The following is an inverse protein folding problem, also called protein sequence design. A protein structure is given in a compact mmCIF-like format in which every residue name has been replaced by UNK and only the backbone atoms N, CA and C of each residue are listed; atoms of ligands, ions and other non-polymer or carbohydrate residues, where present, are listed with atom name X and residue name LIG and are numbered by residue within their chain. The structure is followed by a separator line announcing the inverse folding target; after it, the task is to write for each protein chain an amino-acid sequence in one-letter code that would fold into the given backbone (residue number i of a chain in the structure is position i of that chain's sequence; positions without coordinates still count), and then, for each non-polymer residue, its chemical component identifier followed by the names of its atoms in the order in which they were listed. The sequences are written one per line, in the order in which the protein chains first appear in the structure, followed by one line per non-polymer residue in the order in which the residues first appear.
data_IF_813569011952
#
_entry.id   IF_813569011952
#
_cell.length_a   1.000
_cell.length_b   1.000
_cell.length_c   1.000
_cell.angle_alpha   90.00
_cell.angle_beta   90.00
_cell.angle_gamma   90.00
#
_symmetry.space_group_name_H-M   'P 1'
#
loop_
_entity.id
_entity.type
_entity.pdbx_description
1 polymer ?
#
# COMPACT_ATOMS: atom_id res chain seq x y z
N UNK A 1 -4.11 -13.08 20.59
CA UNK A 1 -3.44 -12.48 20.19
C UNK A 1 -2.07 -13.24 20.27
N UNK A 2 -1.25 -14.26 19.54
CA UNK A 2 -0.01 -14.63 20.14
C UNK A 2 1.01 -13.77 20.17
N UNK A 3 1.67 -13.89 21.32
CA UNK A 3 3.28 -13.46 21.49
C UNK A 3 4.40 -14.11 21.67
N UNK A 4 5.16 -14.47 20.90
CA UNK A 4 6.39 -15.10 21.20
C UNK A 4 7.40 -14.38 22.10
N UNK A 5 8.22 -14.94 22.64
CA UNK A 5 9.10 -13.91 23.74
C UNK A 5 10.57 -14.90 22.89
N UNK A 6 11.35 -13.72 22.33
CA UNK A 6 13.16 -14.43 21.86
C UNK A 6 13.65 -13.77 22.74
N UNK A 7 14.48 -14.71 23.27
CA UNK A 7 15.95 -14.45 23.71
C UNK A 7 17.26 -14.95 22.66
N UNK A 8 17.76 -13.85 22.07
CA UNK A 8 18.72 -13.96 21.46
C UNK A 8 20.22 -13.12 21.90
N UNK A 9 21.38 -13.94 21.47
CA UNK A 9 22.36 -13.54 21.88
C UNK A 9 23.53 -12.37 21.17
N UNK A 10 22.76 -11.60 20.47
CA UNK A 10 23.55 -10.76 19.21
C UNK A 10 22.82 -9.55 18.86
N UNK A 11 23.78 -8.43 18.31
CA UNK A 11 23.30 -7.18 18.41
C UNK A 11 22.70 -6.52 17.17
N UNK A 12 22.10 -7.45 16.04
CA UNK A 12 20.76 -7.07 15.09
C UNK A 12 20.34 -8.34 14.97
N UNK A 13 18.91 -8.84 15.27
CA UNK A 13 18.06 -9.72 14.76
C UNK A 13 17.11 -8.82 13.48
N UNK A 14 16.88 -10.10 12.44
CA UNK A 14 15.58 -9.33 11.67
C UNK A 14 14.81 -10.66 11.63
N UNK A 15 13.75 -10.77 11.56
CA UNK A 15 12.48 -11.71 11.47
C UNK A 15 12.05 -11.78 10.76
N UNK A 16 11.76 -12.62 9.26
CA UNK A 16 11.14 -12.99 8.36
C UNK A 16 10.51 -13.65 8.27
N UNK A 17 8.98 -13.58 7.69
CA UNK A 17 8.43 -15.05 7.84
C UNK A 17 7.53 -14.89 6.54
N UNK A 18 7.09 -16.33 6.48
CA UNK A 18 6.80 -16.62 5.10
C UNK A 18 5.53 -17.90 4.82
N UNK A 19 4.67 -18.19 4.46
CA UNK A 19 3.53 -18.97 4.20
C UNK A 19 3.82 -20.25 3.34
N UNK A 20 3.70 -20.61 1.93
CA UNK A 20 3.87 -21.73 1.46
C UNK A 20 5.23 -21.53 0.52
N UNK A 21 5.16 -20.26 0.05
CA UNK A 21 6.37 -20.18 -1.33
C UNK A 21 7.71 -18.71 0.00
N UNK A 22 9.14 -19.56 -0.05
CA UNK A 22 9.77 -18.38 0.49
C UNK A 22 10.19 -17.15 -0.46
N UNK A 23 10.17 -17.71 -1.64
CA UNK A 23 10.32 -16.27 -2.32
C UNK A 23 9.48 -14.67 -1.87
N UNK A 24 7.78 -15.37 -1.17
CA UNK A 24 7.26 -14.34 -0.36
C UNK A 24 7.34 -13.84 0.87
N UNK A 25 9.29 -13.91 1.65
CA UNK A 25 9.13 -13.44 2.91
C UNK A 25 9.18 -12.57 3.27
N UNK A 26 8.69 -11.68 4.30
CA UNK A 26 8.66 -10.68 4.53
C UNK A 26 9.24 -10.18 5.74
N UNK A 27 9.70 -9.35 5.85
CA UNK A 27 10.11 -8.79 7.47
C UNK A 27 8.96 -8.34 8.17
N UNK A 28 8.79 -8.80 9.48
CA UNK A 28 7.81 -8.85 10.77
C UNK A 28 8.05 -7.80 11.39
N UNK A 29 9.65 -8.33 11.76
CA UNK A 29 10.44 -7.59 13.20
C UNK A 29 11.57 -7.45 12.98
N UNK A 30 12.41 -6.31 13.62
CA UNK A 30 13.80 -6.26 13.56
C UNK A 30 14.13 -5.96 15.00
N UNK A 31 15.04 -6.36 16.23
CA UNK A 31 15.68 -5.68 17.37
C UNK A 31 16.68 -5.42 17.35
N UNK A 32 17.66 -4.66 17.65
CA UNK A 32 18.55 -4.46 18.54
C UNK A 32 18.83 -5.06 19.90
N UNK A 33 17.94 -5.41 20.56
CA UNK A 33 17.66 -5.91 22.09
C UNK A 33 17.72 -7.40 21.31
N UNK A 34 18.66 -7.93 22.56
CA UNK A 34 18.54 -9.60 22.81
C UNK A 34 17.30 -10.15 23.55
N UNK A 35 16.51 -9.77 23.99
CA UNK A 35 15.36 -9.67 24.40
C UNK A 35 14.02 -8.90 23.56
N UNK A 36 13.26 -9.46 22.66
CA UNK A 36 12.10 -8.68 22.54
C UNK A 36 10.90 -9.57 21.94
N UNK A 37 9.48 -8.99 21.46
CA UNK A 37 8.50 -9.62 21.34
C UNK A 37 8.39 -9.74 20.00
N UNK A 38 7.83 -10.59 19.69
CA UNK A 38 7.41 -10.55 18.28
C UNK A 38 5.88 -11.24 17.71
N UNK A 39 5.32 -10.01 17.11
CA UNK A 39 3.89 -10.37 16.82
C UNK A 39 4.09 -11.36 15.61
N UNK A 40 3.11 -12.39 15.44
CA UNK A 40 3.23 -13.12 14.31
C UNK A 40 1.43 -12.28 13.35
N UNK A 41 2.07 -12.12 11.89
CA UNK A 41 1.25 -12.19 10.99
C UNK A 41 -0.13 -13.34 11.43
N UNK A 42 -1.66 -12.28 11.64
CA UNK A 42 -2.66 -13.35 11.58
C UNK A 42 -2.98 -14.43 10.49
N UNK A 43 -2.99 -15.77 10.30
CA UNK A 43 -3.50 -16.53 9.35
C UNK A 43 -4.84 -17.29 9.28
N UNK A 44 -5.31 -17.87 7.90
CA UNK A 44 -5.94 -17.94 7.68
C UNK A 44 -6.28 -19.65 6.91
N UNK A 45 -7.16 -20.95 6.96
CA UNK A 45 -7.46 -21.95 6.71
C UNK A 45 -6.11 -22.71 5.61
N UNK A 46 -5.30 -21.77 4.49
CA UNK A 46 -4.23 -21.36 3.63
C UNK A 46 -2.84 -21.09 4.64
N UNK A 47 -3.21 -20.32 4.77
CA UNK A 47 -2.22 -19.26 5.80
C UNK A 47 -1.43 -19.73 6.81
N UNK A 48 -2.66 -20.35 8.18
CA UNK A 48 -2.28 -20.66 9.42
C UNK A 48 -0.95 -21.06 9.89
N UNK A 49 0.13 -21.69 8.68
CA UNK A 49 1.21 -22.56 9.03
C UNK A 49 2.07 -21.51 8.34
N UNK A 50 3.02 -20.72 9.84
CA UNK A 50 4.02 -19.55 9.25
C UNK A 50 5.10 -20.57 9.57
N UNK A 51 6.01 -20.34 8.29
CA UNK A 51 7.66 -20.21 8.68
C UNK A 51 8.58 -18.92 9.26
N UNK A 52 9.05 -19.41 10.15
CA UNK A 52 9.76 -18.26 10.80
C UNK A 52 11.19 -18.62 10.63
N UNK A 53 12.27 -17.64 10.11
CA UNK A 53 13.58 -17.23 10.32
C UNK A 53 14.22 -16.21 11.17
N UNK A 54 15.35 -16.02 11.28
CA UNK A 54 16.03 -15.06 12.06
C UNK A 54 17.15 -14.74 11.21
N UNK A 55 17.64 -13.85 10.37
CA UNK A 55 18.87 -13.77 10.15
C UNK A 55 19.27 -12.62 11.34
N UNK A 56 20.44 -13.29 11.78
CA UNK A 56 21.48 -12.11 12.81
C UNK A 56 22.14 -12.10 12.29
N UNK A 57 22.42 -10.73 11.69
CA UNK A 57 23.84 -10.30 12.16
C UNK A 57 24.61 -9.70 12.83
N UNK A 58 26.02 -9.88 13.07
CA UNK A 58 27.41 -9.76 13.74
C UNK A 58 27.65 -8.12 13.81
N UNK A 59 28.52 -7.78 14.41
CA UNK A 59 29.51 -6.31 14.45
C UNK A 59 30.19 -6.34 12.85
N UNK A 60 30.54 -7.36 12.72
CA UNK A 60 31.21 -7.66 11.47
C UNK A 60 30.57 -7.59 9.99
N UNK A 61 29.02 -7.36 10.00
CA UNK A 61 28.24 -7.52 8.75
C UNK A 61 27.72 -9.23 8.57
N UNK A 62 28.44 -10.25 9.34
CA UNK A 62 28.24 -11.33 9.19
C UNK A 62 26.60 -12.01 8.85
N UNK A 63 26.11 -12.34 8.18
CA UNK A 63 24.40 -12.76 8.46
C UNK A 63 24.37 -14.47 9.37
N UNK A 64 23.92 -14.61 9.97
CA UNK A 64 23.51 -16.10 10.38
C UNK A 64 22.14 -16.28 10.50
N UNK A 65 21.86 -17.13 9.69
CA UNK A 65 20.25 -18.13 9.68
C UNK A 65 20.17 -19.10 10.78
N UNK A 66 19.11 -18.43 11.54
CA UNK A 66 18.46 -19.39 12.85
C UNK A 66 16.91 -19.96 12.00
N UNK A 67 16.84 -21.07 11.88
CA UNK A 67 15.15 -21.84 11.76
C UNK A 67 14.59 -21.97 12.79
N UNK A 68 13.36 -21.17 12.83
CA UNK A 68 12.42 -21.83 14.05
C UNK A 68 11.42 -22.87 13.43
N UNK A 69 11.05 -23.64 14.43
CA UNK A 69 9.95 -23.90 13.96
C UNK A 69 8.59 -23.37 13.68
N UNK A 70 8.15 -23.77 12.37
CA UNK A 70 6.97 -23.36 12.27
C UNK A 70 5.56 -23.22 12.78
N UNK A 71 4.91 -22.55 13.17
CA UNK A 71 4.09 -21.89 14.00
C UNK A 71 2.57 -22.00 13.57
N UNK A 72 1.48 -22.65 13.93
CA UNK A 72 0.34 -22.55 13.40
C UNK A 72 -0.50 -21.14 13.94
N UNK A 73 -0.87 -20.29 13.27
CA UNK A 73 -1.41 -19.11 13.67
C UNK A 73 -2.91 -19.04 13.24
N UNK A 74 -3.83 -18.55 14.32
CA UNK A 74 -5.55 -18.33 14.18
C UNK A 74 -5.75 -16.86 13.79
N UNK A 75 -6.31 -16.49 12.67
CA UNK A 75 -6.86 -14.73 13.45
C UNK A 75 -7.73 -14.90 14.36
N UNK A 76 -7.46 -13.46 14.63
CA UNK A 76 -8.25 -12.94 16.19
C UNK A 76 -9.68 -12.12 15.67
N UNK A 77 -10.69 -13.16 15.41
CA UNK A 77 -12.03 -12.17 14.33
C UNK A 77 -12.51 -11.20 15.38
N UNK A 78 -12.37 -11.52 16.46
CA UNK A 78 -13.78 -10.86 17.39
C UNK A 78 -13.44 -9.57 17.97
N UNK A 79 -11.62 -9.07 18.13
CA UNK A 79 -11.09 -8.10 18.24
C UNK A 79 -10.93 -7.23 16.75
N UNK A 80 -10.75 -7.82 15.94
CA UNK A 80 -10.79 -7.19 14.65
C UNK A 80 -11.87 -6.56 13.96
N UNK A 81 -13.21 -7.27 14.62
CA UNK A 81 -14.61 -7.09 13.88
C UNK A 81 -15.13 -5.96 15.39
N UNK A 82 -14.47 -5.75 16.67
CA UNK A 82 -14.58 -4.48 17.46
C UNK A 82 -14.51 -3.38 16.89
N UNK A 83 -12.79 -3.41 15.57
CA UNK A 83 -11.92 -2.62 15.71
C UNK A 83 -12.62 -2.10 14.60
N UNK A 84 -13.43 -3.04 13.47
CA UNK A 84 -14.03 -2.55 12.42
C UNK A 84 -15.42 -1.47 13.26
N UNK A 85 -15.93 -2.17 13.71
CA UNK A 85 -17.37 -1.58 14.34
C UNK A 85 -17.00 -0.11 15.03
N UNK A 86 -16.05 -0.04 15.78
CA UNK A 86 -15.97 1.01 16.20
C UNK A 86 -15.33 2.19 16.04
N UNK A 87 -14.82 1.88 14.33
CA UNK A 87 -14.06 3.14 13.91
C UNK A 87 -15.34 3.62 12.87
N UNK A 88 -16.14 2.57 12.12
CA UNK A 88 -17.14 2.71 11.36
C UNK A 88 -17.68 3.49 12.16
N UNK A 89 -18.28 3.26 13.64
CA UNK A 89 -19.57 4.15 14.04
C UNK A 89 -19.07 5.04 14.70
N UNK A 90 -17.55 5.51 14.47
CA UNK A 90 -17.72 6.69 15.29
C UNK A 90 -17.49 6.91 16.31
N UNK A 91 -17.14 5.79 17.57
CA UNK A 91 -16.67 5.28 18.67
C UNK A 91 -16.11 6.04 19.47
N UNK A 92 -16.43 6.75 20.55
CA UNK A 92 -15.48 7.46 21.39
C UNK A 92 -14.97 6.14 22.30
N UNK A 93 -14.82 5.67 22.27
CA UNK A 93 -14.34 4.46 23.36
C UNK A 93 -13.13 3.72 22.32
N UNK A 94 -12.91 4.37 21.11
CA UNK A 94 -11.66 3.35 20.22
C UNK A 94 -10.56 3.33 20.81
N UNK A 95 -10.36 4.14 21.70
CA UNK A 95 -9.50 4.00 22.60
C UNK A 95 -9.12 3.20 23.18
N UNK A 96 -9.94 2.47 23.71
CA UNK A 96 -9.81 1.17 24.82
C UNK A 96 -10.04 -0.03 23.47
N UNK A 97 -9.88 0.12 22.74
CA UNK A 97 -9.33 -0.90 21.62
C UNK A 97 -8.10 -1.62 21.38
N UNK A 98 -7.74 -2.86 22.36
CA UNK A 98 -6.21 -3.31 22.35
C UNK A 98 -5.31 -2.98 20.91
N UNK A 99 -6.07 -3.58 19.73
CA UNK A 99 -5.41 -2.82 18.61
C UNK A 99 -5.37 -1.46 18.76
N UNK A 100 -6.02 -0.39 18.88
CA UNK A 100 -5.53 0.88 18.74
C UNK A 100 -4.11 1.36 20.12
N UNK A 101 -4.19 0.77 21.15
CA UNK A 101 -3.22 1.07 22.47
C UNK A 101 -2.06 0.59 22.12
N UNK A 102 -1.89 -0.48 21.41
CA UNK A 102 -1.02 -1.24 20.48
C UNK A 102 -0.07 -0.17 19.50
N UNK A 103 -1.05 0.28 18.83
CA UNK A 103 -0.61 1.36 17.46
C UNK A 103 -0.33 2.61 18.09
N UNK A 104 -0.84 2.64 19.27
CA UNK A 104 -0.48 4.18 20.65
C UNK A 104 0.87 4.28 20.87
N UNK A 105 1.46 3.34 20.93
CA UNK A 105 2.81 3.12 21.67
C UNK A 105 3.77 3.71 20.75
N UNK A 106 3.48 4.05 19.71
CA UNK A 106 4.26 4.51 18.72
C UNK A 106 6.03 3.56 18.13
N UNK A 107 5.51 2.97 18.96
CA UNK A 107 7.12 1.58 18.86
C UNK A 107 7.09 1.12 17.61
N UNK A 108 7.83 1.50 16.37
CA UNK A 108 8.06 1.46 15.73
C UNK A 108 7.68 -0.80 14.77
N UNK A 109 7.94 -1.30 15.56
CA UNK A 109 8.15 -3.08 15.46
C UNK A 109 6.68 -3.17 15.64
N UNK A 110 5.87 -3.28 16.74
CA UNK A 110 4.53 -3.07 17.44
C UNK A 110 3.93 -2.24 16.22
N UNK A 111 3.83 -1.27 16.02
CA UNK A 111 3.30 -0.72 14.95
C UNK A 111 2.95 -1.48 13.27
N UNK A 112 4.59 -1.30 12.72
CA UNK A 112 4.52 -2.02 11.78
C UNK A 112 4.05 -3.77 11.31
N UNK A 113 4.38 -4.33 12.74
CA UNK A 113 3.65 -5.86 13.09
C UNK A 113 2.23 -5.47 12.75
N UNK A 114 1.95 -4.35 13.67
CA UNK A 114 0.35 -4.79 13.66
C UNK A 114 -0.41 -4.67 12.55
N UNK A 115 0.00 -3.01 11.78
CA UNK A 115 -0.42 -2.97 10.29
C UNK A 115 -0.42 -3.74 8.90
N UNK A 116 0.56 -4.62 8.80
CA UNK A 116 0.93 -5.76 8.43
C UNK A 116 -0.20 -7.16 8.64
N UNK A 117 0.02 -6.81 9.61
CA UNK A 117 -1.00 -8.45 10.10
C UNK A 117 -2.74 -7.91 9.44
N UNK A 118 -2.88 -7.01 10.41
CA UNK A 118 -4.46 -6.13 10.08
C UNK A 118 -4.44 -6.25 8.71
N UNK A 119 -3.33 -5.46 8.05
CA UNK A 119 -3.67 -5.36 6.10
C UNK A 119 -4.15 -6.54 5.54
N UNK A 120 -3.26 -7.77 5.68
CA UNK A 120 -2.90 -9.18 5.36
C UNK A 120 -4.62 -9.54 5.06
N UNK A 121 -4.99 -9.13 6.78
CA UNK A 121 -6.75 -9.85 6.93
C UNK A 121 -7.62 -8.89 6.11
N UNK A 122 -7.69 -7.31 6.03
CA UNK A 122 -8.62 -6.90 5.62
C UNK A 122 -8.32 -6.86 3.90
N UNK A 123 -7.05 -7.09 3.39
CA UNK A 123 -6.84 -7.82 1.64
C UNK A 123 -7.90 -8.80 1.11
N UNK A 124 -7.27 -10.20 2.49
CA UNK A 124 -8.56 -10.89 2.22
C UNK A 124 -9.77 -10.39 2.08
N UNK A 125 -10.45 -10.20 3.30
CA UNK A 125 -11.37 -9.68 3.73
C UNK A 125 -12.22 -8.81 2.45
N UNK A 126 -11.59 -8.01 1.38
CA UNK A 126 -11.72 -7.47 0.08
C UNK A 126 -11.90 -8.55 -0.74
N UNK A 127 -11.22 -9.49 -0.95
CA UNK A 127 -11.48 -10.35 -1.90
C UNK A 127 -12.16 -11.79 -1.98
N UNK A 128 -12.55 -11.38 -0.74
CA UNK A 128 -13.59 -12.22 -0.50
C UNK A 128 -15.15 -11.34 -0.93
N UNK A 129 -15.20 -10.29 -0.27
CA UNK A 129 -16.44 -9.61 -0.58
C UNK A 129 -16.21 -9.36 -2.19
N UNK A 130 -15.30 -9.23 -3.01
CA UNK A 130 -14.94 -9.24 -4.09
C UNK A 130 -15.89 -10.33 -4.78
N UNK A 131 -15.52 -11.55 -4.25
CA UNK A 131 -15.69 -13.01 -4.95
C UNK A 131 -17.64 -12.96 -4.51
N UNK A 132 -18.11 -12.54 -3.26
CA UNK A 132 -19.35 -12.14 -2.76
C UNK A 132 -20.25 -11.35 -3.56
N UNK A 133 -19.81 -10.16 -3.73
CA UNK A 133 -20.34 -9.26 -4.81
C UNK A 133 -21.07 -10.18 -6.38
N UNK A 134 -19.34 -10.38 -6.69
CA UNK A 134 -19.44 -11.31 -7.91
C UNK A 134 -20.73 -12.36 -7.86
N UNK A 135 -20.36 -13.38 -7.07
CA UNK A 135 -21.82 -14.22 -7.00
C UNK A 135 -22.74 -13.77 -6.80
N UNK A 136 -23.42 -12.79 -6.26
CA UNK A 136 -24.61 -12.31 -6.06
C UNK A 136 -24.60 -11.20 -7.16
N UNK A 137 -24.56 -11.23 -8.38
CA UNK A 137 -24.70 -10.89 -9.57
C UNK A 137 -24.10 -9.45 -9.95
N UNK A 138 -23.18 -9.04 -9.48
CA UNK A 138 -22.20 -7.72 -9.47
C UNK A 138 -21.39 -8.13 -10.53
N UNK A 139 -21.52 -7.47 -12.17
CA UNK A 139 -20.34 -7.36 -12.85
C UNK A 139 -18.66 -7.11 -12.22
N UNK A 140 -17.91 -8.02 -12.56
CA UNK A 140 -16.66 -7.94 -11.87
C UNK A 140 -15.55 -6.76 -12.81
N UNK A 141 -16.41 -5.83 -13.75
CA UNK A 141 -16.12 -5.32 -14.48
C UNK A 141 -16.31 -3.66 -13.61
N UNK A 142 -17.24 -3.82 -12.67
CA UNK A 142 -17.54 -2.83 -12.05
C UNK A 142 -16.99 -2.20 -10.53
N UNK A 143 -16.46 -3.45 -10.62
CA UNK A 143 -15.95 -3.67 -8.67
C UNK A 143 -14.34 -4.03 -8.64
N UNK A 144 -13.49 -4.84 -9.99
CA UNK A 144 -12.55 -4.87 -9.93
C UNK A 144 -11.26 -4.52 -10.53
N UNK A 145 -10.72 -4.10 -9.53
CA UNK A 145 -9.46 -2.88 -9.97
C UNK A 145 -8.77 -4.21 -10.64
N UNK A 146 -8.81 -4.12 -12.42
CA UNK A 146 -7.65 -4.45 -13.13
C UNK A 146 -6.65 -3.56 -13.56
N UNK A 147 -5.15 -4.17 -13.66
CA UNK A 147 -4.28 -3.23 -13.79
C UNK A 147 -4.49 -2.62 -14.87
N UNK A 148 -3.64 -1.26 -14.85
CA UNK A 148 -3.42 -0.13 -15.70
C UNK A 148 -2.79 -0.80 -17.07
N UNK A 149 -3.74 -0.58 -17.65
CA UNK A 149 -3.14 -1.52 -19.54
C UNK A 149 -4.28 -2.54 -19.85
N UNK A 150 -4.40 -3.64 -19.29
CA UNK A 150 -5.78 -4.71 -18.82
C UNK A 150 -6.84 -4.13 -19.64
N UNK A 151 -7.29 -5.04 -20.67
CA UNK A 151 -8.88 -4.44 -22.06
C UNK A 151 -9.55 -4.16 -20.72
N UNK A 152 -10.76 -3.48 -20.69
CA UNK A 152 -12.17 -3.55 -19.80
C UNK A 152 -12.41 -5.06 -19.98
N UNK A 153 -12.87 -5.62 -19.37
CA UNK A 153 -13.66 -6.32 -18.91
C UNK A 153 -15.35 -5.83 -19.85
N UNK A 154 -15.10 -7.03 -21.02
CA UNK A 154 -16.65 -6.74 -21.13
C UNK A 154 -18.09 -7.13 -20.32
N UNK A 155 -18.78 -5.62 -20.33
CA UNK A 155 -19.98 -5.27 -19.41
C UNK A 155 -21.25 -6.14 -20.28
N UNK A 156 -21.15 -7.22 -19.60
CA UNK A 156 -22.53 -8.51 -19.97
C UNK A 156 -23.52 -7.22 -19.47
N UNK A 157 -24.86 -7.05 -20.25
CA UNK A 157 -25.97 -6.45 -19.50
C UNK A 157 -26.79 -7.05 -18.63
N UNK A 158 -26.37 -7.77 -17.61
CA UNK A 158 -26.97 -8.25 -16.78
C UNK A 158 -27.22 -7.44 -15.64
N UNK A 159 -29.52 -7.67 -15.22
CA UNK A 159 -29.83 -6.70 -14.57
C UNK A 159 -29.13 -7.09 -12.88
N UNK A 160 -28.26 -5.89 -12.81
CA UNK A 160 -27.47 -5.36 -12.03
C UNK A 160 -28.46 -5.75 -9.83
N UNK A 161 -27.65 -6.56 -9.26
CA UNK A 161 -28.45 -6.53 -8.52
C UNK A 161 -28.13 -4.78 -7.15
N UNK A 162 -28.83 -4.47 -7.57
CA UNK A 162 -28.75 -3.47 -6.66
C UNK A 162 -28.69 -3.43 -4.65
N UNK A 163 -29.51 -4.83 -4.39
CA UNK A 163 -29.06 -4.76 -2.70
C UNK A 163 -28.06 -5.33 -2.85
N UNK A 164 -27.19 -6.38 -3.49
CA UNK A 164 -25.68 -6.73 -3.38
C UNK A 164 -24.69 -5.40 -3.60
N UNK A 165 -25.05 -4.32 -4.22
CA UNK A 165 -24.03 -3.23 -4.43
C UNK A 165 -24.08 -2.58 -3.65
N UNK A 166 -25.05 -2.05 -2.56
CA UNK A 166 -25.54 -1.21 -1.41
C UNK A 166 -24.51 -2.16 -0.32
N UNK A 167 -24.96 -3.59 -0.54
CA UNK A 167 -24.08 -4.28 0.75
C UNK A 167 -22.43 -4.38 0.53
N UNK A 168 -22.30 -4.09 -0.68
CA UNK A 168 -20.77 -4.10 -1.01
C UNK A 168 -20.32 -2.95 -0.79
N UNK A 169 -20.93 -1.89 -1.22
CA UNK A 169 -20.33 -0.36 -1.12
C UNK A 169 -20.35 -0.26 0.21
N UNK A 170 -21.08 -0.45 1.42
CA UNK A 170 -21.49 -0.89 2.66
C UNK A 170 -19.87 -1.14 3.32
N UNK A 171 -19.67 -2.27 2.86
CA UNK A 171 -18.53 -3.24 3.39
C UNK A 171 -17.00 -2.42 2.98
N UNK A 172 -16.98 -1.94 1.50
CA UNK A 172 -16.03 -1.24 1.00
C UNK A 172 -15.64 0.28 1.90
N UNK A 173 -16.74 1.00 2.01
CA UNK A 173 -16.53 1.96 2.68
C UNK A 173 -16.11 2.39 4.53
N UNK A 174 -16.72 0.57 4.97
CA UNK A 174 -16.59 0.38 6.65
C UNK A 174 -14.92 -0.27 6.20
N UNK A 175 -13.94 -0.64 5.56
CA UNK A 175 -12.54 -0.95 5.15
C UNK A 175 -11.97 0.03 5.26
N UNK A 176 -12.50 1.25 4.16
CA UNK A 176 -11.47 2.42 3.53
C UNK A 176 -11.51 3.38 5.27
N UNK A 177 -12.70 3.67 5.91
CA UNK A 177 -12.38 4.06 6.86
C UNK A 177 -11.56 3.64 7.57
N UNK A 178 -11.22 2.22 7.86
CA UNK A 178 -9.84 1.54 8.73
C UNK A 178 -8.69 1.84 8.24
N UNK A 179 -8.14 1.49 6.96
CA UNK A 179 -7.05 2.01 6.72
C UNK A 179 -6.96 3.51 6.69
N UNK A 180 -7.92 4.51 6.23
CA UNK A 180 -7.52 6.00 6.64
C UNK A 180 -7.49 6.42 8.11
N UNK A 181 -8.07 5.23 8.99
CA UNK A 181 -7.15 5.45 10.29
C UNK A 181 -6.05 5.24 10.92
N UNK A 182 -5.91 3.75 10.00
CA UNK A 182 -5.00 3.44 10.44
C UNK A 182 -3.26 3.63 9.86
N UNK A 183 -3.40 4.57 9.03
CA UNK A 183 -2.27 4.68 7.74
C UNK A 183 -1.86 5.69 8.97
N UNK A 184 -2.44 6.94 9.75
CA UNK A 184 -1.91 7.93 10.63
C UNK A 184 -0.88 7.11 11.55
N UNK A 185 -1.15 6.05 11.83
CA UNK A 185 0.00 5.71 12.83
C UNK A 185 1.78 5.54 12.16
N UNK A 186 1.51 4.96 10.60
CA UNK A 186 2.54 5.31 10.34
C UNK A 186 3.64 6.54 9.65
N UNK A 187 2.63 7.73 9.99
CA UNK A 187 3.22 8.99 9.63
C UNK A 187 3.98 9.26 10.04
N UNK A 188 3.72 9.18 11.21
CA UNK A 188 4.51 9.86 12.23
C UNK A 188 5.81 9.25 12.55
N UNK A 189 5.88 7.68 12.63
CA UNK A 189 7.42 6.75 13.20
C UNK A 189 8.71 7.41 12.64
N UNK A 190 9.89 7.69 13.36
CA UNK A 190 10.89 7.89 13.15
C UNK A 190 11.25 6.75 12.23
N UNK A 191 12.48 7.83 11.22
CA UNK A 191 13.10 6.87 10.52
C UNK A 191 14.55 6.70 10.43
N UNK A 192 14.97 5.86 11.16
CA UNK A 192 16.01 5.68 12.18
C UNK A 192 17.67 4.46 11.68
N UNK A 193 16.75 3.70 10.51
CA UNK A 193 17.76 2.69 9.89
C UNK A 193 17.12 2.18 8.55
N UNK A 194 17.80 0.92 8.14
CA UNK A 194 17.50 0.54 7.12
C UNK A 194 16.30 -0.33 7.52
N UNK A 195 16.46 -1.02 8.73
CA UNK A 195 15.34 -2.03 9.23
C UNK A 195 13.93 -1.23 9.23
N UNK A 196 14.24 -0.09 9.94
CA UNK A 196 12.68 1.31 10.24
C UNK A 196 12.37 1.45 8.36
N UNK A 197 13.17 1.61 7.30
CA UNK A 197 12.62 1.46 6.34
C UNK A 197 11.57 0.72 5.10
N UNK A 198 12.79 -0.53 6.08
CA UNK A 198 12.24 -1.86 5.29
C UNK A 198 10.33 -2.31 5.86
N UNK A 199 10.59 -1.89 7.17
CA UNK A 199 9.22 -2.42 7.93
C UNK A 199 8.14 -1.56 7.72
N UNK A 200 8.50 0.02 7.47
CA UNK A 200 7.40 0.79 7.18
C UNK A 200 7.33 0.91 5.29
N UNK A 201 8.02 0.54 4.70
CA UNK A 201 7.90 0.62 3.41
C UNK A 201 7.03 -0.75 3.10
N UNK A 202 7.06 -1.89 3.94
CA UNK A 202 6.78 -3.31 4.12
C UNK A 202 5.06 -2.91 4.45
N UNK A 203 5.01 -2.22 5.66
CA UNK A 203 3.59 -1.94 6.02
C UNK A 203 2.41 -0.67 5.32
N UNK A 204 3.38 0.24 4.42
CA UNK A 204 2.79 0.93 3.35
C UNK A 204 2.32 -0.18 2.32
N UNK A 205 2.80 -0.75 1.62
CA UNK A 205 2.59 -1.93 0.82
C UNK A 205 1.65 -2.77 0.68
N UNK A 206 1.22 -3.11 1.81
CA UNK A 206 0.61 -4.04 2.50
C UNK A 206 -0.99 -3.32 2.59
N UNK A 207 -0.51 -2.01 3.52
CA UNK A 207 -1.96 -1.09 3.59
C UNK A 207 -2.78 -0.91 2.37
N UNK A 208 -1.80 -0.68 1.10
CA UNK A 208 -2.31 0.33 -0.05
C UNK A 208 -2.74 -1.14 -1.18
N UNK A 209 -2.67 -2.44 -0.69
CA UNK A 209 -2.60 -3.83 -1.55
C UNK A 209 -4.48 -3.34 -2.42
N UNK A 210 -4.83 -3.17 -0.86
CA UNK A 210 -6.56 -3.15 -1.58
C UNK A 210 -6.69 -1.44 -2.14
N UNK A 211 -6.52 -1.20 -3.30
CA UNK A 211 -6.67 0.02 -4.18
C UNK A 211 -7.86 0.44 -4.18
N UNK A 212 -9.16 -0.31 -4.00
CA UNK A 212 -10.30 0.02 -4.11
C UNK A 212 -10.85 1.35 -2.60
N UNK A 213 -10.40 0.86 -1.91
CA UNK A 213 -10.33 1.31 -0.52
C UNK A 213 -9.53 2.55 0.37
N UNK A 214 -8.70 2.81 -0.65
CA UNK A 214 -7.51 3.92 -0.62
C UNK A 214 -8.73 5.21 -0.86
N UNK A 215 -9.04 6.19 0.09
CA UNK A 215 -9.14 7.33 0.26
C UNK A 215 -8.38 8.60 -0.64
N UNK A 216 -8.43 9.73 -0.70
CA UNK A 216 -7.59 10.70 -1.32
C UNK A 216 -6.68 10.83 -0.32
N UNK A 217 -7.46 11.21 1.41
CA UNK A 217 -6.47 11.29 2.63
C UNK A 217 -5.61 9.93 2.45
N UNK A 218 -5.75 9.13 2.57
CA UNK A 218 -4.96 7.65 2.58
C UNK A 218 -3.70 7.73 1.56
N UNK A 219 -4.14 7.94 0.42
CA UNK A 219 -3.20 7.96 -0.74
C UNK A 219 -2.18 9.27 -0.70
N UNK A 220 -2.60 10.46 -0.21
CA UNK A 220 -1.76 11.74 0.28
C UNK A 220 -0.74 11.18 1.05
N UNK A 221 -1.53 10.59 2.29
CA UNK A 221 -0.61 10.57 3.91
C UNK A 221 0.52 9.34 3.35
N UNK A 222 -0.01 8.06 2.24
CA UNK A 222 0.74 7.09 1.99
C UNK A 222 1.83 7.73 0.93
N UNK A 223 1.23 8.56 0.13
CA UNK A 223 2.03 9.23 -0.97
C UNK A 223 3.66 9.90 -0.45
N UNK A 224 3.41 10.71 0.60
CA UNK A 224 4.07 11.39 1.42
C UNK A 224 5.15 10.50 1.99
N UNK A 225 4.62 9.62 3.16
CA UNK A 225 5.41 8.98 3.33
C UNK A 225 6.24 7.94 2.81
N UNK A 226 6.02 7.53 1.83
CA UNK A 226 6.79 6.39 0.22
C UNK A 226 7.55 7.52 -0.07
N UNK A 227 7.60 8.70 -0.14
CA UNK A 227 8.18 9.74 -0.58
C UNK A 227 9.65 9.98 0.48
N UNK A 228 9.23 10.38 1.92
CA UNK A 228 10.29 10.35 2.49
C UNK A 228 11.05 9.10 3.26
N UNK A 229 10.53 8.01 2.69
CA UNK A 229 11.26 6.79 3.14
C UNK A 229 12.28 6.82 1.65
N UNK A 230 12.07 6.93 0.61
CA UNK A 230 12.43 7.07 -0.67
C UNK A 230 14.02 7.60 -0.29
N UNK A 231 13.22 8.87 -0.10
CA UNK A 231 14.65 9.96 0.48
C UNK A 231 15.59 9.58 1.47
N UNK A 232 15.16 8.43 2.32
CA UNK A 232 16.01 8.28 3.64
C UNK A 232 16.22 7.71 2.82
N UNK A 233 16.12 6.39 2.19
CA UNK A 233 16.62 5.24 1.69
C UNK A 233 18.22 5.93 0.73
N UNK A 234 17.65 6.89 0.01
CA UNK A 234 18.98 7.50 -0.62
C UNK A 234 19.95 8.49 0.04
N UNK A 235 19.53 9.08 1.44
CA UNK A 235 20.43 9.51 1.72
C UNK A 235 21.43 8.10 2.98
N UNK A 236 21.11 7.10 2.84
CA UNK A 236 21.83 6.03 3.70
C UNK A 236 22.43 5.09 3.20
N UNK A 237 22.50 5.19 1.21
CA UNK A 237 22.44 3.69 0.49
C UNK A 237 23.71 3.40 0.34
N UNK A 238 24.85 4.04 0.78
CA UNK A 238 26.32 3.58 1.04
C UNK A 238 26.32 3.18 1.85
N UNK A 239 25.79 3.00 2.94
CA UNK A 239 26.25 2.40 4.77
C UNK A 239 24.78 1.26 5.40
N UNK A 240 24.42 0.73 4.05
CA UNK A 240 23.46 0.26 4.04
C UNK A 240 23.75 -1.63 2.90
N UNK A 241 23.57 -2.81 3.19
CA UNK A 241 23.92 -3.90 2.46
C UNK A 241 22.65 -3.37 1.13
N UNK A 242 23.22 -4.26 -0.09
CA UNK A 242 22.38 -4.20 -1.52
C UNK A 242 21.27 -4.75 -1.28
N UNK A 243 20.99 -6.26 -0.54
CA UNK A 243 19.71 -6.83 -0.29
C UNK A 243 18.66 -5.91 0.90
N UNK A 244 19.38 -4.94 1.74
CA UNK A 244 18.69 -3.99 2.57
C UNK A 244 18.01 -3.05 1.53
N UNK A 245 18.20 -2.28 0.71
CA UNK A 245 18.37 -1.67 -0.26
C UNK A 245 17.33 -1.70 -1.12
N UNK A 246 17.34 -3.07 -1.51
CA UNK A 246 16.67 -4.09 -2.54
C UNK A 246 15.16 -4.14 -2.23
N UNK A 247 15.25 -4.82 -0.85
CA UNK A 247 14.06 -5.20 0.02
C UNK A 247 13.52 -3.86 0.12
N UNK A 248 13.59 -2.91 0.38
CA UNK A 248 13.24 -1.30 0.87
C UNK A 248 12.57 -1.14 -0.61
N UNK A 249 13.13 -1.00 -1.51
CA UNK A 249 13.36 -0.86 -2.53
C UNK A 249 11.46 -0.94 -3.26
N UNK A 250 11.71 -2.11 -3.52
CA UNK A 250 10.74 -3.13 -3.80
C UNK A 250 9.75 -3.47 -2.66
N UNK A 251 9.34 -3.10 -2.11
CA UNK A 251 8.30 -2.52 -1.23
C UNK A 251 7.91 -0.90 -1.54
N UNK A 252 8.88 -0.20 -1.66
CA UNK A 252 8.65 1.25 -2.19
C UNK A 252 8.08 1.34 -3.36
N UNK A 253 8.55 0.39 -4.22
CA UNK A 253 7.83 0.16 -5.38
C UNK A 253 6.30 -0.18 -5.52
N UNK A 254 6.22 -1.59 -4.80
CA UNK A 254 5.11 -2.01 -4.62
C UNK A 254 4.20 -0.83 -4.21
N UNK A 255 4.29 0.28 -3.18
CA UNK A 255 3.50 1.33 -2.54
C UNK A 255 3.12 1.99 -3.71
N UNK A 256 4.28 2.55 -4.62
CA UNK A 256 4.06 3.83 -5.74
C UNK A 256 3.00 3.01 -6.42
N UNK A 257 3.06 1.89 -6.76
CA UNK A 257 2.25 1.25 -7.73
C UNK A 257 0.72 0.99 -7.70
N UNK A 258 0.53 1.09 -6.05
CA UNK A 258 -1.05 1.00 -5.32
C UNK A 258 -1.29 2.38 -5.34
N UNK A 259 -0.60 3.04 -4.93
CA UNK A 259 -0.90 4.80 -4.77
C UNK A 259 -1.58 5.09 -5.98
N UNK A 260 -1.18 4.33 -7.72
CA UNK A 260 -1.06 4.85 -9.22
C UNK A 260 -2.54 4.47 -8.95
N UNK A 261 -2.29 3.14 -8.97
CA UNK A 261 -3.89 2.43 -8.93
C UNK A 261 -4.97 3.17 -8.02
N UNK A 262 -4.78 3.35 -6.91
CA UNK A 262 -5.68 4.12 -6.06
C UNK A 262 -6.32 5.55 -6.33
N UNK A 263 -5.42 6.39 -7.06
CA UNK A 263 -5.67 7.71 -7.43
C UNK A 263 -6.50 7.56 -9.03
N UNK A 264 -6.64 6.33 -9.73
CA UNK A 264 -6.71 7.07 -10.81
C UNK A 264 -8.03 5.86 -11.08
N UNK A 265 -7.96 4.67 -10.41
CA UNK A 265 -9.00 4.36 -9.95
C UNK A 265 -10.42 4.57 -10.29
N UNK A 266 -10.63 5.83 -9.83
CA UNK A 266 -12.21 6.42 -9.60
C UNK A 266 -12.31 7.32 -11.13
N UNK A 267 -11.12 7.98 -11.68
CA UNK A 267 -11.04 8.84 -12.93
C UNK A 267 -11.24 8.21 -13.51
N UNK A 268 -10.85 7.07 -14.06
CA UNK A 268 -11.33 5.76 -15.38
C UNK A 268 -12.66 5.52 -14.74
N UNK A 269 -13.47 5.25 -14.01
CA UNK A 269 -14.81 4.88 -13.65
C UNK A 269 -13.99 3.07 -13.39
N UNK A 270 -13.27 2.73 -12.84
CA UNK A 270 -12.89 1.65 -12.37
C UNK A 270 -13.26 0.82 -11.09
N UNK A 271 -13.67 1.76 -10.08
CA UNK A 271 -13.77 2.00 -8.78
C UNK A 271 -14.77 3.12 -8.52
N UNK A 272 -15.85 2.69 -7.55
CA UNK A 272 -16.83 3.92 -7.16
C UNK A 272 -15.54 5.26 -6.34
N UNK A 273 -16.48 5.99 -5.73
CA UNK A 273 -15.66 7.13 -5.27
C UNK A 273 -16.27 6.90 -3.70
N UNK A 274 -15.38 6.99 -2.65
CA UNK A 274 -15.63 6.38 -1.63
C UNK A 274 -16.23 7.38 -0.64
N UNK A 275 -17.03 7.21 -0.04
CA UNK A 275 -18.02 7.97 1.12
C UNK A 275 -17.32 9.07 1.90
N UNK A 276 -16.66 8.69 2.59
CA UNK A 276 -15.05 9.50 2.83
C UNK A 276 -14.63 10.47 2.17
N UNK A 277 -14.21 10.42 1.14
CA UNK A 277 -14.37 11.51 -0.06
C UNK A 277 -14.97 11.92 -0.57
N UNK A 278 -16.11 11.58 -0.86
CA UNK A 278 -17.50 12.18 -1.37
C UNK A 278 -17.94 13.27 -0.56
N UNK A 279 -17.89 12.93 0.90
CA UNK A 279 -18.22 13.41 2.08
C UNK A 279 -17.35 14.87 2.36
N UNK A 280 -16.00 14.56 2.50
CA UNK A 280 -14.93 15.90 2.50
C UNK A 280 -14.61 16.68 1.35
N UNK A 281 -15.06 15.86 -0.20
CA UNK A 281 -15.34 16.98 -1.01
C UNK A 281 -16.29 17.75 -1.07
N UNK A 282 -17.05 17.78 -0.12
CA UNK A 282 -18.18 18.13 -0.26
C UNK A 282 -18.85 19.58 1.18
N UNK A 283 -17.30 19.44 2.10
CA UNK A 283 -17.45 20.11 3.40
C UNK A 283 -17.29 21.25 2.86
N UNK A 284 -17.95 22.68 3.02
CA UNK A 284 -17.84 24.02 2.96
C UNK A 284 -16.95 23.92 4.26
N UNK A 285 -15.72 24.68 3.73
CA UNK A 285 -14.54 25.25 4.18
C UNK A 285 -15.35 26.07 5.54
N UNK A 286 -14.52 25.57 6.54
CA UNK A 286 -14.86 26.75 8.02
C UNK A 286 -13.85 28.10 8.25
N UNK A 287 -13.03 27.64 7.26
CA UNK A 287 -11.71 28.84 6.90
C UNK A 287 -12.15 30.00 5.71
N UNK A 288 -12.59 31.02 6.17
CA UNK A 288 -12.75 31.89 5.05
C UNK A 288 -11.56 32.34 4.31
N UNK A 289 -11.01 31.62 3.83
CA UNK A 289 -9.80 31.48 2.42
C UNK A 289 -10.60 32.07 1.42
N UNK A 290 -10.50 33.28 0.97
CA UNK A 290 -10.87 33.97 0.15
C UNK A 290 -10.59 33.58 -1.57
N UNK A 291 -9.37 33.20 -1.53
CA UNK A 291 -9.34 32.16 -2.79
C UNK A 291 -10.24 31.22 -2.85
N UNK A 292 -10.35 30.12 -1.81
CA UNK A 292 -11.00 28.99 -1.98
C UNK A 292 -12.29 29.50 -2.84
N UNK A 293 -13.12 30.51 -1.72
CA UNK A 293 -14.46 30.37 -2.15
C UNK A 293 -14.52 31.15 -3.74
N UNK A 294 -13.32 31.41 -4.68
CA UNK A 294 -13.53 32.01 -6.13
C UNK A 294 -13.78 30.61 -7.02
N UNK A 295 -12.68 29.53 -6.48
CA UNK A 295 -13.22 28.21 -7.15
C UNK A 295 -14.66 27.58 -7.07
N UNK A 296 -14.64 27.85 -5.21
CA UNK A 296 -16.51 27.10 -4.71
C UNK A 296 -17.46 27.46 -5.29
N UNK A 297 -17.30 29.00 -5.52
CA UNK A 297 -18.77 30.05 -6.15
C UNK A 297 -18.78 30.03 -7.41
N UNK A 298 -17.88 29.29 -8.16
CA UNK A 298 -17.57 29.05 -9.79
C UNK A 298 -18.61 27.53 -9.65
N UNK A 299 -19.51 27.69 -9.53
CA UNK A 299 -20.65 26.42 -10.23
C UNK A 299 -20.01 26.12 -11.72
N UNK A 300 -19.63 26.70 -12.87
CA UNK A 300 -19.42 26.36 -14.17
C UNK A 300 -18.67 25.90 -14.06
N UNK A 301 -18.05 25.48 -12.82
CA UNK A 301 -16.09 24.96 -13.04
C UNK A 301 -16.79 23.08 -13.13
N UNK A 302 -18.05 23.58 -12.10
CA UNK A 302 -18.26 21.88 -11.48
C UNK A 302 -20.19 21.33 -12.20
N UNK A 303 -20.72 22.02 -13.15
CA UNK A 303 -21.71 21.61 -13.79
C UNK A 303 -21.23 21.01 -14.99
N UNK A 304 -22.24 20.18 -15.58
CA UNK A 304 -21.91 19.14 -16.48
C UNK A 304 -22.77 19.81 -17.60
N UNK A 305 -22.18 20.88 -18.79
CA UNK A 305 -22.92 21.38 -19.50
C UNK A 305 -24.14 22.51 -18.78
N UNK A 306 -25.35 22.32 -18.78
CA UNK A 306 -26.71 22.69 -18.93
C UNK A 306 -26.94 21.87 -17.58
N UNK A 307 -26.67 20.74 -16.68
CA UNK A 307 -26.67 20.59 -15.35
C UNK A 307 -26.06 20.96 -14.26
N UNK A 308 -26.65 21.76 -13.65
CA UNK A 308 -26.64 22.37 -12.40
C UNK A 308 -27.83 21.57 -11.35
N UNK A 309 -27.74 20.48 -11.22
CA UNK A 309 -28.16 19.77 -9.64
C UNK A 309 -26.76 19.42 -9.00
N UNK A 310 -27.70 19.49 -7.77
CA UNK A 310 -26.74 19.38 -6.94
C UNK A 310 -25.74 18.36 -6.81
N UNK A 311 -26.22 16.84 -7.29
CA UNK A 311 -26.15 15.47 -7.63
C UNK A 311 -24.49 15.42 -8.35
N UNK A 312 -24.97 16.47 -9.54
CA UNK A 312 -23.51 16.60 -10.53
C UNK A 312 -22.51 17.63 -10.30
N UNK A 313 -23.05 18.15 -9.12
CA UNK A 313 -22.09 19.52 -8.52
C UNK A 313 -20.75 18.60 -7.57
N UNK A 314 -21.29 17.64 -6.54
CA UNK A 314 -21.00 16.97 -5.37
C UNK A 314 -19.88 16.19 -6.37
N UNK A 315 -20.66 15.43 -7.42
CA UNK A 315 -19.66 14.44 -8.11
C UNK A 315 -18.46 15.29 -8.87
N UNK A 316 -18.62 16.11 -9.60
CA UNK A 316 -17.53 16.74 -10.48
C UNK A 316 -16.47 17.45 -9.35
N UNK A 317 -16.96 17.78 -8.24
CA UNK A 317 -16.29 18.16 -7.07
C UNK A 317 -15.26 17.36 -6.93
N UNK A 318 -15.88 16.39 -6.34
CA UNK A 318 -15.30 15.17 -6.18
C UNK A 318 -14.32 14.33 -7.16
N UNK A 319 -14.38 14.74 -8.70
CA UNK A 319 -13.38 14.46 -9.08
C UNK A 319 -12.72 15.64 -9.86
N UNK A 320 -12.93 16.81 -9.26
CA UNK A 320 -11.84 17.77 -9.39
C UNK A 320 -10.97 17.54 -8.79
N UNK A 321 -10.92 17.32 -7.14
CA UNK A 321 -9.93 17.42 -6.10
C UNK A 321 -9.15 15.53 -6.36
N UNK A 322 -9.52 14.73 -7.27
CA UNK A 322 -9.29 13.26 -7.45
C UNK A 322 -7.87 13.94 -8.21
N UNK A 323 -8.51 14.48 -9.60
CA UNK A 323 -7.65 15.07 -10.72
C UNK A 323 -6.40 15.90 -9.76
N UNK A 324 -6.71 16.84 -8.92
CA UNK A 324 -5.18 17.48 -8.66
C UNK A 324 -4.42 16.44 -7.60
N UNK A 325 -5.48 15.64 -6.87
CA UNK A 325 -4.06 14.46 -6.36
C UNK A 325 -3.58 13.56 -7.22
N UNK A 326 -4.30 13.57 -8.46
CA UNK A 326 -3.58 12.34 -8.92
C UNK A 326 -2.44 13.10 -9.57
N UNK A 327 -2.52 14.35 -10.16
CA UNK A 327 -0.96 15.29 -10.93
C UNK A 327 0.00 15.19 -9.71
N UNK A 328 -0.21 15.47 -8.60
CA UNK A 328 0.69 15.96 -7.56
C UNK A 328 1.34 14.54 -6.87
N UNK A 329 0.47 13.20 -6.60
CA UNK A 329 1.07 12.21 -7.00
C UNK A 329 2.08 11.33 -7.92
N UNK A 330 1.81 12.03 -8.97
CA UNK A 330 2.25 11.19 -10.85
C UNK A 330 3.89 12.08 -10.19
N UNK A 331 3.98 13.37 -10.04
CA UNK A 331 4.78 13.91 -9.65
C UNK A 331 5.82 13.55 -9.07
N UNK A 332 4.94 13.05 -7.24
CA UNK A 332 6.14 12.74 -6.42
C UNK A 332 6.54 11.09 -7.02
N UNK A 333 5.45 10.27 -7.34
CA UNK A 333 5.94 8.54 -7.96
C UNK A 333 6.92 8.75 -8.75
N UNK A 334 7.43 9.81 -9.56
CA UNK A 334 8.17 10.55 -10.36
C UNK A 334 9.59 10.42 -9.82
N UNK A 335 9.77 11.02 -8.95
CA UNK A 335 10.71 11.37 -7.79
C UNK A 335 11.24 10.02 -6.91
N UNK A 336 10.78 9.61 -6.29
CA UNK A 336 10.56 8.52 -5.47
C UNK A 336 10.68 7.31 -6.58
N UNK A 337 10.38 6.74 -7.81
CA UNK A 337 11.17 6.54 -9.23
C UNK A 337 12.56 6.84 -8.81
N UNK A 338 13.09 7.70 -9.42
CA UNK A 338 14.05 8.54 -9.34
C UNK A 338 15.07 8.23 -8.18
N UNK A 339 14.69 8.24 -6.98
CA UNK A 339 15.92 8.01 -5.62
C UNK A 339 16.20 6.65 -5.85
N UNK A 340 14.78 5.58 -5.89
CA UNK A 340 14.80 4.26 -5.59
C UNK A 340 15.94 3.92 -6.76
N UNK A 341 16.08 4.01 -8.23
CA UNK A 341 16.73 3.65 -8.71
C UNK A 341 18.37 4.33 -8.98
N UNK A 342 19.01 5.56 -7.88
CA UNK A 342 19.76 5.98 -8.10
C UNK A 342 20.47 4.86 -6.64
N UNK A 343 19.45 4.70 -5.40
CA UNK A 343 20.14 4.30 -4.79
C UNK A 343 20.28 2.72 -4.96
N UNK A 344 19.47 1.93 -5.92
CA UNK A 344 19.69 0.68 -6.52
C UNK A 344 21.01 1.02 -7.30
N UNK A 345 21.54 1.38 -8.27
CA UNK A 345 22.28 1.69 -9.01
C UNK A 345 23.51 2.14 -8.50
N UNK A 346 23.75 2.27 -7.32
CA UNK A 346 25.34 2.24 -7.29
C UNK A 346 25.72 0.60 -6.18
N UNK A 347 24.91 -0.07 -5.93
CA UNK A 347 25.15 -1.04 -5.68
C UNK A 347 25.25 -2.18 -7.55
N UNK A 348 25.12 -1.73 -7.68
CA UNK A 348 24.98 -2.71 -8.81
C UNK A 348 26.33 -2.79 -9.92
N UNK A 349 26.99 -3.94 -10.41
CA UNK A 349 28.22 -3.68 -11.03
C UNK A 349 28.48 -3.48 -12.69
N UNK A 350 28.71 -3.22 -13.15
CA UNK A 350 28.71 -3.24 -14.69
C UNK A 350 28.27 -4.51 -14.98
N UNK A 351 27.18 -4.37 -16.35
CA UNK A 351 26.72 -5.61 -16.97
C UNK A 351 25.28 -6.39 -15.85
N UNK A 352 25.22 -6.12 -14.80
CA UNK A 352 24.48 -7.25 -13.94
C UNK A 352 22.85 -6.00 -14.25
N UNK A 353 21.95 -6.96 -14.85
CA UNK A 353 20.78 -6.86 -14.97
C UNK A 353 19.64 -6.96 -13.53
N UNK A 354 18.93 -5.78 -13.46
CA UNK A 354 17.99 -6.13 -12.31
C UNK A 354 16.79 -5.89 -13.35
N UNK A 355 15.59 -6.96 -12.60
CA UNK A 355 14.79 -6.16 -13.15
C UNK A 355 13.30 -6.38 -12.07
N UNK A 356 12.52 -5.30 -11.53
CA UNK A 356 11.62 -5.15 -10.65
C UNK A 356 10.25 -5.36 -11.05
N UNK A 357 10.06 -6.42 -10.74
CA UNK A 357 8.39 -6.79 -11.38
C UNK A 357 7.39 -6.41 -10.33
N UNK A 358 7.04 -5.49 -10.75
CA UNK A 358 6.04 -4.58 -9.38
C UNK A 358 4.15 -5.69 -10.15
N UNK A 359 3.41 -5.11 -9.35
CA UNK A 359 2.18 -5.98 -10.03
C UNK A 359 1.92 -5.91 -11.14
N UNK A 360 2.16 -4.29 -11.65
CA UNK A 360 1.60 -3.65 -12.79
C UNK A 360 3.12 -3.43 -13.84
N UNK A 361 2.63 -3.26 -14.78
CA UNK A 361 3.40 -3.18 -16.09
C UNK A 361 3.86 -1.62 -16.33
N UNK A 362 4.01 -0.85 -15.35
CA UNK A 362 4.90 0.40 -15.75
C UNK A 362 6.29 0.79 -14.83
N UNK A 363 6.72 -0.62 -14.13
CA UNK A 363 7.93 0.23 -13.49
C UNK A 363 9.20 -1.35 -13.97
N UNK A 364 9.53 -1.23 -14.93
CA UNK A 364 10.83 -2.48 -15.03
C UNK A 364 11.82 -1.24 -15.15
N UNK A 365 12.60 -1.53 -14.20
CA UNK A 365 13.87 -0.82 -14.10
C UNK A 365 14.92 -1.77 -14.73
N UNK A 366 15.53 -1.34 -15.57
CA UNK A 366 16.87 -2.07 -16.72
C UNK A 366 18.00 -1.30 -16.47
N UNK A 367 18.85 -1.62 -16.18
CA UNK A 367 20.20 -0.74 -15.85
C UNK A 367 21.16 -2.00 -17.27
N UNK A 368 21.58 -1.30 -18.40
CA UNK A 368 22.26 -2.35 -19.17
C UNK A 368 23.54 -1.20 -19.86
N UNK A 369 24.50 -2.16 -20.03
CA UNK A 369 25.49 -1.49 -20.83
C UNK A 369 26.00 -1.91 -21.95
N UNK A 370 26.62 -0.21 -22.36
CA UNK A 370 26.34 -0.57 -23.59
C UNK A 370 27.17 -1.57 -24.94
N UNK A 371 27.84 -2.69 -24.25
CA UNK A 371 28.24 -3.77 -24.60
C UNK A 371 27.35 -4.78 -24.74
N UNK A 372 26.47 -4.71 -23.93
CA UNK A 372 25.01 -5.75 -24.21
C UNK A 372 23.85 -5.26 -24.80
N UNK A 373 24.06 -4.34 -25.77
CA UNK A 373 23.25 -3.72 -26.48
C UNK A 373 23.33 -4.29 -27.60
N UNK A 374 24.51 -5.07 -28.26
CA UNK A 374 24.71 -5.53 -29.13
C UNK A 374 23.94 -6.78 -29.81
N UNK A 375 23.15 -7.74 -28.94
CA UNK A 375 22.45 -9.10 -28.96
C UNK A 375 21.29 -8.78 -28.85
N UNK A 376 20.71 -7.73 -28.44
CA UNK A 376 19.05 -7.79 -28.21
C UNK A 376 17.83 -7.59 -28.56
N UNK A 377 17.17 -8.27 -28.78
CA UNK A 377 15.48 -7.59 -29.16
C UNK A 377 14.70 -7.04 -27.92
N UNK A 378 14.74 -5.46 -28.12
CA UNK A 378 13.65 -5.35 -26.76
C UNK A 378 12.28 -5.41 -27.39
N UNK A 379 11.70 -6.34 -26.50
CA UNK A 379 9.87 -5.79 -26.30
C UNK A 379 9.60 -5.04 -25.60
N UNK A 380 9.22 -3.69 -26.52
CA UNK A 380 7.96 -3.00 -26.27
C UNK A 380 6.74 -2.78 -25.81
N UNK A 381 6.61 -2.39 -24.24
CA UNK A 381 5.22 -2.24 -23.90
C UNK A 381 4.16 -1.13 -25.13
N UNK A 382 3.33 -1.74 -25.76
CA UNK A 382 2.69 -1.44 -26.84
C UNK A 382 2.81 -0.19 -27.24
N UNK A 383 3.48 0.01 -28.49
CA UNK A 383 3.11 1.61 -29.45
C UNK A 383 4.22 2.56 -29.12
N UNK A 384 5.24 2.58 -29.24
CA UNK A 384 6.75 3.38 -29.08
C UNK A 384 7.71 3.34 -29.76
N UNK A 385 7.53 3.40 -31.39
CA UNK A 385 9.15 2.96 -32.10
C UNK A 385 9.47 3.62 -32.04
N UNK A 386 10.92 4.24 -31.16
CA UNK A 386 12.10 4.50 -31.81
C UNK A 386 12.83 4.16 -32.95
N UNK A 387 13.57 5.03 -33.77
CA UNK A 387 14.77 4.56 -34.49
C UNK A 387 15.89 4.97 -34.06
N UNK A 388 17.17 4.49 -33.50
CA UNK A 388 18.34 5.03 -33.34
C UNK A 388 18.95 4.63 -35.17
N UNK A 389 19.16 5.88 -35.34
CA UNK A 389 20.38 6.10 -36.48
C UNK A 389 21.84 5.38 -36.21
N UNK A 390 22.58 4.59 -36.68
CA UNK A 390 24.12 4.32 -35.99
C UNK A 390 24.48 5.66 -36.62
#
# INVERSE_FOLDING_TARGET
MFYFHYQLTFVLSVILAWTTDISQRTIIAFSSEYNFQVRLPAGDNETSLLNLVVYVRDLAGSVTQVNITSVNIMADTAIMNDLIDKITNSSSTITNNPIVRLLSSGNQNVVGQMIISLSQEFNQMNSENLHKAISNGISAVNISVSLLGSQRLQQISIPMNESALINYNIELNSLANVRDYLVTFLTNLLITTSNSIILQSTSLAQLTQATNQLTRNTLMLVSNRCYELSAALYAMFEKISYEDAQSASNQLFQCASNILDGVNGPLQGRTEVLDLDYSRANVISTDYDTDLESEWSNLNLFSDGNDFSIETIEKNRNIYYQKQLANQINSQVTQMISLLTSSLNIHINIGQKYLINTSQSFVSLETISIQSLKDRLVKQVENAQFNIPF
#
